data_IF_820014652887
#
_entry.id   IF_820014652887
#
_cell.length_a   1.000
_cell.length_b   1.000
_cell.length_c   1.000
_cell.angle_alpha   90.00
_cell.angle_beta   90.00
_cell.angle_gamma   90.00
#
_symmetry.space_group_name_H-M   'P 1'
#
loop_
_entity.id
_entity.type
_entity.pdbx_description
1 polymer ?
#
# COMPACT_ATOMS: atom_id res chain seq x y z
N UNK A 1 37.52 4.97 -33.34
CA UNK A 1 36.66 6.13 -33.95
C UNK A 1 35.29 5.57 -34.51
N UNK A 2 34.08 6.11 -33.68
CA UNK A 2 32.77 5.74 -34.54
C UNK A 2 32.43 4.13 -34.80
N UNK A 3 31.19 3.95 -34.47
CA UNK A 3 29.64 4.05 -33.54
C UNK A 3 28.83 3.12 -34.29
N UNK A 4 28.04 2.78 -33.10
CA UNK A 4 26.64 2.50 -33.30
C UNK A 4 26.18 1.06 -31.98
N UNK A 5 25.52 1.23 -31.07
CA UNK A 5 24.29 1.45 -30.72
C UNK A 5 23.16 0.78 -31.89
N UNK A 6 22.75 -0.49 -30.92
CA UNK A 6 21.30 -0.60 -30.95
C UNK A 6 20.75 -1.84 -30.52
N UNK A 7 20.16 -2.10 -29.34
CA UNK A 7 19.03 -3.51 -28.86
C UNK A 7 20.10 -4.47 -28.02
N UNK A 8 19.15 -4.75 -26.67
CA UNK A 8 17.91 -4.79 -26.68
C UNK A 8 17.87 -4.52 -24.76
N UNK A 9 17.34 -3.36 -24.30
CA UNK A 9 16.23 -3.57 -23.16
C UNK A 9 15.10 -3.36 -23.25
N UNK A 10 14.18 -4.38 -23.66
CA UNK A 10 13.05 -4.60 -23.64
C UNK A 10 12.41 -5.83 -22.92
N UNK A 11 11.50 -5.67 -21.67
CA UNK A 11 11.11 -6.77 -21.28
C UNK A 11 12.05 -7.16 -20.09
N UNK A 12 11.91 -7.70 -18.86
CA UNK A 12 11.21 -8.66 -17.83
C UNK A 12 10.84 -8.07 -17.11
N UNK A 13 9.32 -7.66 -16.55
CA UNK A 13 8.36 -7.28 -15.42
C UNK A 13 8.43 -8.86 -15.23
N UNK A 14 8.88 -10.21 -15.07
CA UNK A 14 8.50 -11.14 -14.55
C UNK A 14 8.17 -11.62 -13.20
N UNK A 15 6.22 -11.78 -12.78
CA UNK A 15 5.94 -11.92 -12.03
C UNK A 15 6.28 -13.51 -11.86
N UNK A 16 6.95 -14.23 -11.41
CA UNK A 16 7.11 -15.84 -11.51
C UNK A 16 6.45 -16.84 -10.34
N UNK A 17 4.83 -16.78 -11.16
CA UNK A 17 4.09 -17.68 -10.37
C UNK A 17 4.12 -18.78 -10.68
N UNK A 18 4.96 -20.09 -10.34
CA UNK A 18 4.26 -21.71 -10.77
C UNK A 18 5.05 -22.21 -9.88
N UNK A 19 5.27 -23.17 -8.94
CA UNK A 19 5.14 -24.74 -9.30
C UNK A 19 5.32 -25.28 -7.91
N UNK A 20 3.80 -25.88 -7.13
CA UNK A 20 3.57 -26.94 -6.41
C UNK A 20 4.83 -27.87 -5.29
N UNK A 21 4.62 -27.61 -4.20
CA UNK A 21 4.62 -29.16 -3.75
C UNK A 21 6.20 -29.36 -2.90
N UNK A 22 6.03 -29.82 -1.85
CA UNK A 22 5.61 -31.08 -0.92
C UNK A 22 5.82 -30.81 0.20
N UNK A 23 4.80 -31.65 1.06
CA UNK A 23 4.91 -31.39 3.24
C UNK A 23 6.48 -32.23 3.86
N UNK A 24 6.79 -31.73 4.56
CA UNK A 24 6.63 -33.17 5.74
C UNK A 24 6.50 -32.51 7.15
N UNK A 25 5.62 -32.51 7.87
CA UNK A 25 6.13 -32.40 9.64
C UNK A 25 7.11 -32.84 10.50
N UNK A 26 8.04 -32.78 11.20
CA UNK A 26 7.73 -33.45 12.58
C UNK A 26 8.18 -32.88 14.03
N UNK A 27 6.96 -33.26 14.82
CA UNK A 27 7.57 -32.99 16.20
C UNK A 27 8.89 -33.37 16.74
N UNK A 28 9.05 -32.43 18.00
CA UNK A 28 9.78 -33.29 19.32
C UNK A 28 9.42 -32.85 20.49
N UNK A 29 9.03 -33.53 21.26
CA UNK A 29 8.71 -33.61 22.80
C UNK A 29 9.96 -33.74 23.16
N UNK A 30 10.03 -33.42 24.62
CA UNK A 30 10.24 -33.66 26.00
C UNK A 30 11.64 -33.81 25.99
N UNK A 31 12.82 -34.03 26.92
CA UNK A 31 12.37 -33.78 28.56
C UNK A 31 13.27 -33.04 29.13
N UNK A 32 13.26 -32.73 30.51
CA UNK A 32 13.19 -33.30 31.61
C UNK A 32 14.33 -32.94 32.98
N UNK A 33 14.12 -32.20 33.48
CA UNK A 33 14.99 -32.22 35.16
C UNK A 33 14.40 -31.60 36.00
N UNK A 34 13.28 -32.15 37.19
CA UNK A 34 13.00 -31.74 38.55
C UNK A 34 13.82 -32.71 39.13
N UNK A 35 14.05 -32.16 40.52
CA UNK A 35 13.45 -31.77 41.38
C UNK A 35 14.58 -31.23 42.65
N UNK A 36 14.26 -30.67 43.75
CA UNK A 36 13.44 -29.94 44.99
C UNK A 36 14.08 -29.46 45.75
N UNK A 37 12.98 -28.62 46.62
CA UNK A 37 12.87 -28.36 47.83
C UNK A 37 12.27 -27.27 48.03
N UNK A 38 10.98 -27.34 48.89
CA UNK A 38 9.92 -26.80 49.89
C UNK A 38 10.37 -26.09 50.89
N UNK A 39 9.83 -24.69 51.07
CA UNK A 39 8.78 -24.41 52.74
C UNK A 39 8.54 -23.22 52.75
N UNK A 40 7.30 -23.36 53.68
CA UNK A 40 6.14 -22.56 53.84
C UNK A 40 6.69 -21.45 55.02
N UNK A 41 5.77 -20.13 54.53
CA UNK A 41 5.07 -19.40 55.50
C UNK A 41 5.27 -18.37 55.58
N UNK A 42 4.79 -17.43 55.40
CA UNK A 42 3.50 -16.38 56.69
C UNK A 42 4.00 -15.29 56.25
N UNK A 43 3.45 -14.31 55.74
CA UNK A 43 3.06 -12.81 55.85
C UNK A 43 3.05 -12.14 57.23
N UNK A 44 3.53 -10.99 57.93
CA UNK A 44 2.73 -9.80 57.84
C UNK A 44 3.70 -8.56 57.08
N UNK A 45 2.34 -7.72 56.40
CA UNK A 45 2.67 -6.42 56.65
C UNK A 45 3.17 -5.36 56.60
N UNK A 46 3.83 -4.37 55.81
CA UNK A 46 4.52 -2.86 56.07
C UNK A 46 3.84 -2.21 54.61
N UNK A 47 2.97 -1.08 55.12
CA UNK A 47 2.25 -0.20 54.18
C UNK A 47 3.46 0.50 53.40
N UNK A 48 3.85 1.10 52.19
CA UNK A 48 4.29 1.55 51.31
C UNK A 48 3.54 2.23 50.52
N UNK A 49 3.05 3.36 50.58
CA UNK A 49 2.63 4.47 49.34
C UNK A 49 3.83 4.70 48.10
N UNK A 50 3.78 4.44 46.92
CA UNK A 50 4.77 5.04 46.22
C UNK A 50 4.63 4.78 44.81
N UNK A 51 3.50 5.70 44.09
CA UNK A 51 3.64 6.43 43.21
C UNK A 51 3.08 5.08 42.11
N UNK A 52 2.18 4.78 42.11
CA UNK A 52 1.74 3.77 40.08
C UNK A 52 1.89 5.02 39.30
N UNK A 53 2.94 5.22 38.34
CA UNK A 53 3.13 6.21 37.13
C UNK A 53 1.77 6.11 36.49
N UNK A 54 0.75 7.42 36.35
CA UNK A 54 -0.44 7.69 35.57
C UNK A 54 -0.25 7.34 34.71
N UNK A 55 -1.20 6.08 34.16
CA UNK A 55 -1.83 6.40 32.43
C UNK A 55 -2.22 7.32 32.53
N UNK A 56 -1.58 7.92 31.22
CA UNK A 56 -1.95 9.31 30.49
C UNK A 56 -3.39 9.18 29.74
N UNK A 57 -4.47 9.29 31.21
CA UNK A 57 -5.64 9.01 30.78
C UNK A 57 -6.39 10.80 29.66
N UNK A 58 -5.45 11.05 28.76
CA UNK A 58 -5.76 12.06 27.81
C UNK A 58 -7.18 11.65 27.18
N UNK A 59 -8.36 11.70 27.60
CA UNK A 59 -9.53 11.75 27.36
C UNK A 59 -10.67 13.05 27.60
N UNK A 60 -10.07 14.42 27.17
CA UNK A 60 -10.56 15.36 27.45
C UNK A 60 -10.27 16.02 26.30
N UNK A 61 -10.70 15.87 25.05
CA UNK A 61 -11.00 16.88 23.93
C UNK A 61 -11.60 16.09 23.23
N UNK A 62 -12.80 16.89 22.33
CA UNK A 62 -13.83 15.98 21.80
C UNK A 62 -13.49 15.65 20.49
N UNK A 63 -12.15 15.05 20.75
CA UNK A 63 -11.39 14.39 19.29
C UNK A 63 -11.82 12.94 19.59
N UNK A 64 -12.37 12.13 18.82
CA UNK A 64 -12.85 10.65 18.52
C UNK A 64 -11.61 9.98 18.86
N UNK A 65 -11.18 9.09 19.29
CA UNK A 65 -10.52 7.63 19.30
C UNK A 65 -10.26 7.39 17.91
N UNK A 66 -9.08 6.85 17.66
CA UNK A 66 -8.68 5.92 16.84
C UNK A 66 -10.34 4.80 15.98
N UNK A 67 -10.69 3.96 17.10
CA UNK A 67 -11.45 2.81 17.13
C UNK A 67 -12.89 3.58 16.38
N UNK A 68 -12.63 4.86 16.79
CA UNK A 68 -14.25 5.58 17.10
C UNK A 68 -14.27 5.82 15.40
N UNK A 69 -13.55 6.46 15.45
CA UNK A 69 -12.87 7.27 13.70
C UNK A 69 -13.48 5.72 12.43
N UNK A 70 -12.23 5.04 13.08
CA UNK A 70 -12.84 3.83 12.09
C UNK A 70 -14.38 3.00 12.33
N UNK A 71 -14.58 2.79 13.08
CA UNK A 71 -16.00 2.24 12.92
C UNK A 71 -16.99 3.57 11.96
N UNK A 72 -17.03 4.68 12.79
CA UNK A 72 -17.70 5.84 12.08
C UNK A 72 -17.55 5.56 10.24
N UNK A 73 -16.15 5.61 10.33
CA UNK A 73 -15.71 5.37 8.31
C UNK A 73 -16.22 4.50 8.06
N UNK A 74 -16.07 3.49 8.44
CA UNK A 74 -16.49 2.18 7.84
C UNK A 74 -18.25 2.07 7.85
N UNK A 75 -19.23 2.74 8.79
CA UNK A 75 -20.68 2.96 8.66
C UNK A 75 -20.84 3.95 7.31
N UNK A 76 -19.98 5.15 7.77
CA UNK A 76 -20.35 5.82 6.36
C UNK A 76 -19.87 5.28 5.01
N UNK A 77 -18.54 4.62 4.84
CA UNK A 77 -18.21 3.89 3.94
C UNK A 77 -19.01 3.19 3.11
N UNK A 78 -20.29 2.24 3.90
CA UNK A 78 -21.10 1.60 2.86
C UNK A 78 -21.97 2.33 2.58
N UNK A 79 -22.18 3.39 2.90
CA UNK A 79 -23.23 4.39 2.10
C UNK A 79 -22.39 4.99 0.80
N UNK A 80 -21.00 4.80 0.26
CA UNK A 80 -20.28 4.87 -0.58
C UNK A 80 -20.87 4.26 -1.43
N UNK A 81 -21.34 5.21 -3.03
CA UNK A 81 -21.63 4.48 -4.26
C UNK A 81 -20.49 4.45 -5.04
N UNK A 82 -20.02 5.96 -5.26
CA UNK A 82 -18.80 6.53 -5.90
C UNK A 82 -18.15 7.56 -5.24
N UNK A 83 -16.51 7.72 -6.22
CA UNK A 83 -15.84 9.02 -5.47
C UNK A 83 -15.02 9.06 -6.88
N UNK A 84 -14.39 10.28 -6.86
CA UNK A 84 -13.09 10.58 -6.98
C UNK A 84 -11.70 10.86 -6.82
N UNK A 85 -10.72 10.22 -6.89
CA UNK A 85 -9.32 10.16 -6.48
C UNK A 85 -8.32 10.79 -7.11
N UNK A 86 -7.40 11.84 -6.62
CA UNK A 86 -6.60 12.09 -7.76
C UNK A 86 -5.19 12.47 -6.89
N UNK A 87 -4.76 11.84 -7.23
CA UNK A 87 -3.20 11.15 -6.34
C UNK A 87 -1.68 11.69 -7.01
N UNK A 88 -0.81 11.95 -6.60
CA UNK A 88 0.48 12.31 -6.68
C UNK A 88 1.29 11.39 -6.51
N UNK A 89 2.48 10.97 -7.08
CA UNK A 89 3.40 9.91 -6.30
C UNK A 89 4.35 10.44 -6.85
N UNK A 90 5.61 10.79 -6.26
CA UNK A 90 7.07 11.36 -6.31
C UNK A 90 7.93 10.47 -6.08
N UNK A 91 8.44 9.62 -6.41
CA UNK A 91 9.37 8.53 -6.66
C UNK A 91 11.43 9.03 -6.75
N UNK A 92 12.21 8.91 -5.69
CA UNK A 92 13.42 9.38 -6.27
C UNK A 92 13.97 8.06 -6.04
N UNK A 93 15.05 7.28 -6.69
CA UNK A 93 15.43 6.41 -6.69
C UNK A 93 17.11 6.68 -6.67
N UNK A 94 17.86 6.22 -6.17
CA UNK A 94 19.32 6.16 -6.13
C UNK A 94 19.94 4.76 -6.02
N UNK A 95 20.65 4.85 -7.27
CA UNK A 95 21.21 3.42 -6.82
C UNK A 95 22.96 3.72 -7.12
N UNK A 96 23.34 3.01 -5.95
CA UNK A 96 25.19 3.73 -5.88
C UNK A 96 26.08 1.88 -5.91
N UNK A 97 26.90 1.63 -6.95
CA UNK A 97 27.46 0.90 -6.53
C UNK A 97 29.25 1.36 -7.11
N UNK A 98 29.90 0.80 -6.19
CA UNK A 98 31.40 1.45 -5.47
C UNK A 98 31.52 2.80 -5.68
N UNK A 99 31.94 3.62 -6.69
CA UNK A 99 31.79 5.01 -6.55
C UNK A 99 31.34 5.55 -7.59
N UNK A 100 29.85 4.53 -8.31
CA UNK A 100 29.23 5.39 -9.49
C UNK A 100 27.80 5.52 -8.98
N UNK A 101 26.92 6.30 -8.85
CA UNK A 101 25.71 6.59 -8.20
C UNK A 101 24.80 6.88 -9.90
N UNK A 102 23.58 6.52 -9.86
CA UNK A 102 22.93 6.82 -10.91
C UNK A 102 20.97 6.91 -9.81
N UNK A 103 20.90 8.03 -10.93
CA UNK A 103 19.83 8.48 -9.84
C UNK A 103 18.52 8.04 -11.08
N UNK A 104 17.29 7.98 -10.32
CA UNK A 104 15.99 7.69 -11.11
C UNK A 104 14.88 8.26 -10.45
N UNK A 105 14.19 9.50 -11.08
CA UNK A 105 12.95 9.95 -10.63
C UNK A 105 11.72 10.04 -11.11
N UNK A 106 10.80 9.64 -10.98
CA UNK A 106 9.43 9.40 -11.45
C UNK A 106 8.82 10.58 -11.02
N UNK A 107 7.83 10.92 -11.54
CA UNK A 107 6.36 11.97 -11.07
C UNK A 107 5.44 10.89 -12.12
N UNK A 108 4.38 10.77 -10.72
CA UNK A 108 2.75 10.24 -11.55
C UNK A 108 1.77 10.77 -11.04
N UNK A 109 1.28 11.22 -11.43
CA UNK A 109 -0.11 11.89 -11.47
C UNK A 109 -0.98 10.75 -11.64
N UNK A 110 -1.75 10.44 -11.10
CA UNK A 110 -3.43 9.71 -11.20
C UNK A 110 -4.77 10.20 -11.12
N UNK A 111 -5.60 10.22 -11.48
CA UNK A 111 -6.69 10.64 -11.76
C UNK A 111 -7.95 9.54 -11.83
N UNK A 112 -8.61 8.98 -10.69
CA UNK A 112 -9.52 8.04 -11.15
C UNK A 112 -11.03 8.17 -10.76
N UNK A 113 -11.74 7.96 -11.05
CA UNK A 113 -13.03 7.57 -10.42
C UNK A 113 -13.50 6.24 -10.42
N UNK A 114 -14.87 5.89 -9.56
CA UNK A 114 -15.23 4.71 -9.02
C UNK A 114 -16.29 4.65 -8.93
N UNK A 115 -16.94 3.76 -9.63
CA UNK A 115 -18.15 3.18 -9.07
C UNK A 115 -18.81 2.10 -8.70
N UNK A 116 -19.07 1.83 -7.32
CA UNK A 116 -18.71 0.40 -6.52
C UNK A 116 -19.78 -0.73 -6.90
N UNK A 117 -20.88 -0.44 -7.75
CA UNK A 117 -21.88 -1.49 -7.65
C UNK A 117 -23.10 -0.99 -8.92
N UNK A 118 -22.95 -1.27 -10.75
CA UNK A 118 -21.26 -2.31 -10.21
C UNK A 118 -20.09 -2.03 -10.04
N UNK A 119 -19.37 -3.05 -9.65
CA UNK A 119 -17.61 -2.49 -9.64
C UNK A 119 -16.91 -2.03 -10.94
N UNK A 120 -16.82 -0.47 -11.02
CA UNK A 120 -16.09 0.00 -12.16
C UNK A 120 -15.54 1.31 -11.94
N UNK A 121 -14.03 0.71 -12.94
CA UNK A 121 -13.02 2.42 -12.42
C UNK A 121 -12.76 2.96 -13.86
N UNK A 122 -12.71 3.90 -13.87
CA UNK A 122 -12.23 4.85 -14.44
C UNK A 122 -11.23 5.48 -14.06
N UNK A 123 -9.37 5.23 -15.46
CA UNK A 123 -8.65 5.95 -14.62
C UNK A 123 -7.60 6.69 -15.78
N UNK A 124 -6.79 7.42 -15.09
CA UNK A 124 -5.82 8.46 -15.90
C UNK A 124 -4.63 8.36 -15.15
N UNK A 125 -3.81 7.85 -15.71
CA UNK A 125 -2.64 8.07 -15.44
C UNK A 125 -1.64 8.31 -16.28
N UNK A 126 -0.54 9.92 -15.88
CA UNK A 126 0.58 10.78 -16.23
C UNK A 126 1.60 10.56 -15.06
N UNK A 127 2.89 10.00 -16.21
CA UNK A 127 3.81 9.74 -15.69
C UNK A 127 5.31 10.12 -16.22
N UNK A 128 6.15 10.61 -15.79
CA UNK A 128 7.21 10.87 -16.49
C UNK A 128 8.43 9.49 -16.07
N UNK A 129 9.08 9.14 -17.45
CA UNK A 129 9.30 7.87 -17.14
C UNK A 129 11.25 8.87 -17.30
N UNK A 130 12.38 8.37 -16.67
CA UNK A 130 13.38 8.64 -17.35
C UNK A 130 14.04 8.17 -18.40
N UNK A 131 14.61 8.86 -19.29
CA UNK A 131 15.40 8.04 -20.43
C UNK A 131 14.61 7.89 -22.12
N UNK A 132 12.87 8.05 -21.35
CA UNK A 132 12.26 8.51 -22.34
C UNK A 132 11.85 10.20 -22.48
N UNK A 133 11.71 10.42 -24.00
CA UNK A 133 11.30 11.70 -23.76
C UNK A 133 9.75 12.26 -23.94
N UNK A 134 9.01 12.98 -23.11
CA UNK A 134 8.20 13.33 -22.85
C UNK A 134 7.08 12.77 -21.99
N UNK A 135 5.57 13.61 -21.59
CA UNK A 135 5.02 12.43 -20.75
C UNK A 135 4.12 11.63 -21.13
N UNK A 136 4.07 10.39 -20.38
CA UNK A 136 3.58 9.52 -21.17
C UNK A 136 1.96 8.88 -20.22
N UNK A 137 0.93 9.39 -20.81
CA UNK A 137 -0.44 8.84 -20.36
C UNK A 137 -0.60 7.25 -20.74
N UNK A 138 -1.33 7.26 -19.57
CA UNK A 138 -2.46 5.29 -20.06
C UNK A 138 -3.61 5.71 -19.48
N UNK A 139 -4.68 5.29 -20.13
CA UNK A 139 -6.00 5.76 -19.41
C UNK A 139 -6.80 4.56 -19.58
N UNK A 140 -7.57 3.88 -18.31
CA UNK A 140 -7.61 2.72 -18.47
C UNK A 140 -9.31 2.89 -17.87
N UNK A 141 -10.17 1.73 -18.56
CA UNK A 141 -11.36 1.07 -18.03
C UNK A 141 -11.56 0.28 -17.30
N UNK A 142 -12.15 -0.09 -16.36
CA UNK A 142 -12.74 -1.48 -15.91
C UNK A 142 -13.85 -1.65 -15.52
N UNK A 143 -14.56 -2.84 -15.92
CA UNK A 143 -16.05 -3.47 -16.09
C UNK A 143 -15.99 -4.67 -15.84
N UNK A 144 -17.01 -5.09 -14.80
CA UNK A 144 -17.39 -6.42 -15.24
C UNK A 144 -17.52 -6.73 -16.21
N UNK A 145 -17.79 -6.50 -17.89
CA UNK A 145 -17.90 -6.82 -19.25
C UNK A 145 -16.24 -6.93 -19.56
N UNK A 146 -15.51 -6.01 -19.54
CA UNK A 146 -14.16 -5.57 -19.76
C UNK A 146 -12.84 -5.04 -19.15
N UNK A 147 -11.65 -4.88 -19.17
CA UNK A 147 -10.82 -3.99 -19.40
C UNK A 147 -9.91 -3.25 -20.44
N UNK A 148 -10.06 -2.04 -20.83
CA UNK A 148 -9.56 -1.35 -21.87
C UNK A 148 -8.52 0.04 -21.64
N UNK A 149 -7.33 -0.51 -21.66
CA UNK A 149 -6.14 0.37 -21.75
C UNK A 149 -5.71 1.42 -22.97
N UNK A 150 -5.71 2.46 -22.64
CA UNK A 150 -5.75 3.50 -23.88
C UNK A 150 -3.84 3.90 -23.35
N UNK A 151 -2.94 2.90 -24.63
CA UNK A 151 -1.31 3.99 -24.03
C UNK A 151 -0.91 3.76 -25.68
N UNK A 152 0.41 4.59 -25.55
CA UNK A 152 0.87 4.97 -27.12
C UNK A 152 -0.17 5.14 -28.41
N UNK A 153 -1.30 6.01 -27.83
CA UNK A 153 -1.96 6.33 -29.17
C UNK A 153 -2.80 5.40 -29.18
N UNK A 154 -2.58 3.81 -28.59
CA UNK A 154 -3.74 2.52 -29.49
C UNK A 154 -4.60 2.28 -27.91
N UNK A 155 -5.74 2.05 -27.90
CA UNK A 155 -6.76 0.83 -27.19
C UNK A 155 -6.36 -0.65 -27.78
N UNK A 156 -6.49 -0.83 -26.30
CA UNK A 156 -6.07 -2.37 -26.07
C UNK A 156 -7.00 -3.13 -24.89
N UNK A 157 -8.36 -4.29 -25.46
CA UNK A 157 -8.36 -4.70 -24.72
C UNK A 157 -7.60 -5.84 -23.80
N UNK A 158 -7.98 -6.02 -22.29
CA UNK A 158 -7.04 -6.81 -21.39
C UNK A 158 -7.29 -8.22 -21.60
N UNK A 159 -6.75 -8.87 -21.41
CA UNK A 159 -7.40 -10.76 -21.47
C UNK A 159 -7.80 -10.93 -19.88
N UNK A 160 -8.52 -11.55 -20.15
CA UNK A 160 -9.12 -12.37 -18.86
C UNK A 160 -8.64 -12.48 -17.76
N UNK A 161 -7.32 -13.52 -17.85
CA UNK A 161 -6.00 -13.86 -17.13
C UNK A 161 -5.59 -12.46 -16.28
N UNK A 162 -5.50 -11.54 -16.93
CA UNK A 162 -4.87 -10.02 -16.49
C UNK A 162 -6.04 -9.15 -15.68
N UNK A 163 -7.14 -9.19 -16.08
CA UNK A 163 -8.21 -8.74 -15.50
C UNK A 163 -8.37 -9.36 -13.98
N UNK A 164 -8.24 -10.38 -13.74
CA UNK A 164 -9.04 -10.92 -12.44
C UNK A 164 -8.13 -10.56 -11.32
N UNK A 165 -6.71 -10.25 -11.44
CA UNK A 165 -6.09 -9.55 -10.33
C UNK A 165 -6.26 -8.07 -10.22
N UNK A 166 -6.10 -7.38 -11.67
CA UNK A 166 -6.83 -6.26 -11.47
C UNK A 166 -8.10 -5.63 -10.91
N UNK A 167 -9.06 -6.83 -11.00
CA UNK A 167 -10.48 -6.31 -10.06
C UNK A 167 -10.29 -7.12 -8.69
N UNK A 168 -9.34 -7.46 -8.51
CA UNK A 168 -9.26 -7.85 -6.76
C UNK A 168 -8.72 -6.65 -6.05
N UNK A 169 -7.87 -6.02 -7.27
CA UNK A 169 -6.89 -4.37 -6.58
C UNK A 169 -7.72 -3.60 -6.53
N UNK A 170 -8.53 -3.42 -7.80
CA UNK A 170 -9.50 -2.26 -7.95
C UNK A 170 -11.29 -2.77 -6.56
N UNK A 171 -11.06 -3.82 -6.32
CA UNK A 171 -12.34 -3.68 -5.13
C UNK A 171 -11.68 -3.31 -3.64
N UNK A 172 -10.07 -3.20 -3.05
CA UNK A 172 -9.35 -2.98 -2.09
C UNK A 172 -9.30 -1.38 -2.63
N UNK A 173 -9.16 -1.34 -3.55
CA UNK A 173 -9.11 0.84 -3.95
C UNK A 173 -10.63 0.99 -3.78
N UNK A 174 -11.72 0.48 -4.40
CA UNK A 174 -12.91 0.77 -4.36
C UNK A 174 -13.45 0.78 -2.48
N UNK A 175 -12.49 0.42 -1.52
CA UNK A 175 -13.25 0.57 -0.14
C UNK A 175 -12.02 1.46 0.77
N UNK A 176 -12.06 3.01 0.32
CA UNK A 176 -10.73 3.56 0.89
C UNK A 176 -10.97 3.79 2.50
N UNK A 177 -11.78 3.31 2.96
CA UNK A 177 -12.83 2.93 4.29
C UNK A 177 -11.73 1.93 5.04
N UNK A 178 -11.12 1.11 4.17
CA UNK A 178 -10.46 -0.39 4.91
C UNK A 178 -9.18 0.04 4.81
N UNK A 179 -8.83 0.90 4.57
CA UNK A 179 -7.16 1.77 4.83
C UNK A 179 -7.35 1.98 5.91
N UNK A 180 -8.32 2.79 6.72
CA UNK A 180 -8.31 3.09 7.87
C UNK A 180 -8.24 2.22 9.08
N UNK A 181 -8.53 0.68 8.56
CA UNK A 181 -8.08 -0.14 9.30
C UNK A 181 -6.85 -0.49 9.68
N UNK A 182 -6.06 0.04 8.84
CA UNK A 182 -4.32 -0.46 9.57
C UNK A 182 -3.84 0.52 10.49
N UNK A 183 -4.80 1.59 10.69
CA UNK A 183 -4.23 2.72 11.78
C UNK A 183 -4.67 1.97 13.07
N UNK A 184 -5.83 0.98 12.90
CA UNK A 184 -5.86 -0.12 14.44
C UNK A 184 -4.36 -0.87 15.30
N UNK A 185 -3.71 -1.21 14.08
CA UNK A 185 -2.61 -1.98 14.73
C UNK A 185 -1.45 -1.15 15.01
N UNK A 186 -1.52 0.61 14.44
CA UNK A 186 -1.02 1.29 14.77
C UNK A 186 -1.34 2.33 15.32
N UNK A 187 -2.18 2.39 16.80
CA UNK A 187 -2.95 2.95 17.57
C UNK A 187 -2.29 3.14 18.39
N UNK A 188 -1.05 2.68 18.89
CA UNK A 188 -0.27 3.25 19.87
C UNK A 188 0.83 4.23 18.95
N UNK A 189 0.83 4.73 18.27
CA UNK A 189 1.79 5.76 17.33
C UNK A 189 1.12 6.39 16.75
N UNK A 190 -0.44 6.58 16.59
CA UNK A 190 -1.49 7.07 15.48
C UNK A 190 -1.69 8.34 16.73
N UNK A 191 -1.45 9.55 16.42
CA UNK A 191 -2.14 10.47 16.86
C UNK A 191 -3.35 11.05 16.21
N UNK A 192 -4.58 11.30 16.84
CA UNK A 192 -5.39 12.34 15.99
C UNK A 192 -5.26 13.75 16.55
N UNK A 193 -5.83 14.60 15.34
CA UNK A 193 -5.68 16.09 15.96
C UNK A 193 -6.68 16.28 15.11
N UNK A 194 -7.51 17.60 14.80
CA UNK A 194 -8.24 18.28 13.98
C UNK A 194 -7.94 19.49 13.30
N UNK A 195 -8.34 19.72 11.78
CA UNK A 195 -7.60 20.34 11.19
C UNK A 195 -8.60 20.77 10.29
N UNK A 196 -9.06 21.72 10.40
CA UNK A 196 -10.11 22.38 9.45
C UNK A 196 -11.47 21.29 9.39
N UNK A 197 -11.84 20.98 8.60
CA UNK A 197 -13.53 20.20 8.68
C UNK A 197 -12.81 19.01 8.68
N UNK A 198 -11.17 18.37 9.20
CA UNK A 198 -10.57 16.92 8.76
C UNK A 198 -10.72 16.92 10.43
N UNK A 199 -10.91 15.43 10.50
CA UNK A 199 -9.79 14.54 11.56
C UNK A 199 -8.48 14.09 11.36
N UNK A 200 -7.34 14.37 11.65
CA UNK A 200 -5.95 13.61 10.88
C UNK A 200 -5.40 12.96 11.96
N UNK A 201 -5.56 11.60 11.23
CA UNK A 201 -4.80 10.78 11.79
C UNK A 201 -3.80 10.68 11.42
N UNK A 202 -2.61 10.91 11.77
CA UNK A 202 -1.49 10.27 12.07
C UNK A 202 -0.41 9.72 12.46
N UNK A 203 0.51 8.87 11.67
CA UNK A 203 0.92 7.70 12.10
C UNK A 203 2.11 7.91 11.67
N UNK A 204 3.44 8.30 12.99
CA UNK A 204 5.10 8.49 12.30
C UNK A 204 5.79 7.40 12.92
N UNK A 205 6.51 6.66 11.97
CA UNK A 205 6.80 5.10 12.23
C UNK A 205 8.34 5.11 11.86
N UNK A 206 9.27 4.47 12.43
CA UNK A 206 10.54 4.59 12.32
C UNK A 206 11.27 3.25 13.00
N UNK A 207 12.26 2.77 12.45
CA UNK A 207 13.28 1.86 12.86
C UNK A 207 12.26 0.58 12.44
N UNK A 208 12.70 -0.41 13.57
CA UNK A 208 12.58 -1.91 13.37
C UNK A 208 11.10 -2.03 13.36
N UNK A 209 10.28 -1.11 13.92
CA UNK A 209 9.02 -1.04 14.11
C UNK A 209 8.10 -0.98 12.73
N UNK A 210 8.77 -0.54 11.68
CA UNK A 210 7.92 -0.42 10.63
C UNK A 210 8.50 -1.65 9.91
N UNK A 211 9.10 -2.63 10.36
CA UNK A 211 9.44 -3.84 9.44
C UNK A 211 8.50 -4.55 10.13
N UNK A 212 7.94 -4.59 11.17
CA UNK A 212 6.74 -5.72 12.57
C UNK A 212 5.64 -5.13 11.60
N UNK A 213 5.63 -3.91 11.04
CA UNK A 213 4.38 -3.97 10.91
C UNK A 213 4.11 -4.12 9.55
N UNK A 214 5.25 -3.62 8.68
CA UNK A 214 5.11 -4.23 7.07
C UNK A 214 4.52 -5.86 6.64
N UNK A 215 5.68 -6.24 7.43
CA UNK A 215 5.33 -8.02 8.03
C UNK A 215 3.71 -8.32 8.10
N UNK A 216 3.34 -7.67 9.16
CA UNK A 216 2.08 -7.66 9.40
C UNK A 216 0.79 -7.64 8.39
N UNK A 217 0.79 -5.96 7.67
CA UNK A 217 0.20 -5.92 6.48
C UNK A 217 0.39 -6.83 5.17
N UNK A 218 1.60 -7.42 5.07
CA UNK A 218 1.55 -8.44 3.76
C UNK A 218 1.18 -9.58 4.23
N UNK A 219 1.35 -10.06 5.43
CA UNK A 219 0.54 -11.37 5.85
C UNK A 219 -0.87 -11.38 5.80
N UNK A 220 -1.42 -10.29 6.12
CA UNK A 220 -2.80 -9.77 6.52
C UNK A 220 -3.22 -9.97 4.88
N UNK A 221 -2.51 -9.11 3.50
CA UNK A 221 -3.05 -9.14 2.22
C UNK A 221 -2.74 -10.41 1.36
N UNK A 222 -2.38 -11.45 2.04
CA UNK A 222 -2.30 -12.97 1.62
C UNK A 222 -0.75 -13.04 1.02
N UNK A 223 0.02 -12.28 0.84
CA UNK A 223 1.31 -11.68 0.30
C UNK A 223 2.34 -12.58 0.94
N UNK A 224 2.50 -13.22 1.74
CA UNK A 224 3.71 -13.48 2.44
C UNK A 224 4.11 -14.67 2.15
N UNK A 225 4.94 -14.20 0.92
CA UNK A 225 5.87 -15.18 0.22
C UNK A 225 6.98 -15.57 0.78
N UNK A 226 7.95 -16.52 0.61
CA UNK A 226 9.51 -16.60 1.48
C UNK A 226 10.27 -15.27 0.74
N UNK A 227 10.24 -15.10 -0.13
CA UNK A 227 10.87 -14.76 -1.45
C UNK A 227 10.60 -13.35 -0.86
N UNK A 228 9.28 -12.57 -0.95
CA UNK A 228 9.20 -11.67 -0.11
C UNK A 228 9.13 -11.21 1.04
N UNK A 229 9.37 -11.84 1.72
CA UNK A 229 9.83 -11.53 3.55
C UNK A 229 11.27 -11.54 3.48
N UNK A 230 12.05 -12.54 2.36
CA UNK A 230 13.65 -12.27 2.51
C UNK A 230 13.83 -10.56 2.15
N UNK A 231 13.17 -10.45 1.05
CA UNK A 231 13.36 -8.87 0.27
C UNK A 231 12.89 -7.52 1.52
N UNK A 232 11.94 -8.09 2.08
CA UNK A 232 11.78 -7.34 3.77
C UNK A 232 12.60 -6.56 4.37
N UNK A 233 13.50 -8.40 5.02
CA UNK A 233 14.34 -8.31 5.99
C UNK A 233 15.82 -7.52 5.41
N UNK A 234 15.65 -7.63 3.95
CA UNK A 234 17.12 -6.19 3.15
C UNK A 234 16.60 -5.39 3.21
N UNK A 235 15.37 -4.66 3.57
CA UNK A 235 15.15 -3.62 3.32
C UNK A 235 15.39 -2.94 4.83
N UNK A 236 15.81 -1.14 4.61
CA UNK A 236 15.94 -0.71 5.94
C UNK A 236 15.02 0.57 5.91
N UNK A 237 13.81 1.20 6.24
CA UNK A 237 12.86 1.49 6.57
C UNK A 237 13.27 2.63 7.18
N UNK A 238 14.16 4.02 6.90
CA UNK A 238 14.39 4.80 7.71
C UNK A 238 13.25 5.66 8.30
N UNK A 239 11.97 6.04 7.91
CA UNK A 239 11.03 6.81 8.68
C UNK A 239 9.96 6.49 7.47
N UNK A 240 8.69 6.16 7.72
CA UNK A 240 7.42 6.35 7.03
C UNK A 240 6.59 7.02 8.11
N UNK A 241 6.00 8.58 7.45
CA UNK A 241 4.79 8.94 7.83
C UNK A 241 3.64 9.14 7.23
N UNK A 242 2.52 8.85 7.79
CA UNK A 242 1.18 8.14 6.97
C UNK A 242 0.02 9.29 8.05
N UNK A 243 -0.11 10.16 7.37
CA UNK A 243 -1.75 11.01 6.99
C UNK A 243 -2.81 10.38 6.51
N UNK A 244 -3.63 10.46 7.13
CA UNK A 244 -5.23 10.22 6.62
C UNK A 244 -6.19 11.20 7.51
N UNK A 245 -6.81 12.04 6.25
CA UNK A 245 -8.09 12.63 7.11
C UNK A 245 -9.00 12.42 6.81
N UNK A 246 -10.15 12.88 7.59
CA UNK A 246 -11.57 11.60 7.57
C UNK A 246 -12.13 13.40 7.57
N UNK A 247 -13.38 13.27 6.85
CA UNK A 247 -14.11 14.54 7.31
C UNK A 247 -14.76 14.55 8.66
N UNK A 248 -15.34 15.68 9.21
CA UNK A 248 -15.61 15.40 10.68
C UNK A 248 -17.33 15.43 10.24
N UNK A 249 -18.10 16.00 9.20
CA UNK A 249 -19.53 15.97 9.14
C UNK A 249 -19.99 14.28 8.61
N UNK A 250 -19.38 14.11 7.29
CA UNK A 250 -19.45 13.06 6.57
C UNK A 250 -19.06 11.11 6.90
N UNK A 251 -17.77 11.64 7.84
CA UNK A 251 -16.88 10.86 7.88
C UNK A 251 -16.17 9.92 6.54
N UNK A 252 -16.36 10.43 6.06
CA UNK A 252 -16.03 10.04 4.70
C UNK A 252 -14.22 10.07 4.50
N UNK A 253 -13.60 9.44 3.96
CA UNK A 253 -12.10 9.26 3.43
C UNK A 253 -11.71 10.81 2.85
N UNK A 254 -11.23 11.89 3.22
CA UNK A 254 -10.74 13.17 2.42
C UNK A 254 -9.11 13.26 1.71
N UNK A 255 -8.13 12.72 2.81
CA UNK A 255 -7.02 12.79 1.67
C UNK A 255 -6.67 11.59 2.57
N UNK A 256 -4.75 10.97 1.76
CA UNK A 256 -4.11 10.30 2.43
C UNK A 256 -2.81 10.75 1.82
N UNK A 257 -1.84 11.41 2.61
CA UNK A 257 -0.49 11.13 2.54
C UNK A 257 0.43 10.33 3.03
N UNK A 258 1.59 9.81 2.22
CA UNK A 258 2.66 9.05 2.66
C UNK A 258 3.92 9.54 2.34
N UNK A 259 4.86 9.95 3.44
CA UNK A 259 6.30 10.19 3.28
C UNK A 259 6.87 8.68 3.67
N UNK A 260 7.69 8.15 2.63
CA UNK A 260 8.38 6.98 2.97
C UNK A 260 9.94 7.24 2.56
N UNK A 261 10.86 7.00 3.79
CA UNK A 261 12.39 6.92 3.31
C UNK A 261 12.85 5.08 3.74
N UNK A 262 13.95 4.25 2.72
CA UNK A 262 13.87 3.50 2.69
C UNK A 262 15.30 3.27 1.90
N UNK A 263 16.29 2.16 2.82
CA UNK A 263 17.68 1.87 1.81
C UNK A 263 17.39 0.44 1.76
N UNK A 264 17.96 -0.11 0.50
CA UNK A 264 18.54 -1.64 0.39
C UNK A 264 19.72 -1.76 -0.16
N UNK A 265 20.37 -3.07 0.60
CA UNK A 265 21.68 -3.51 -0.10
C UNK A 265 21.52 -4.97 -0.40
N UNK A 266 21.70 -4.99 -1.83
CA UNK A 266 21.92 -6.26 -2.79
C UNK A 266 22.93 -6.33 -3.43
N UNK A 267 23.30 -7.49 -3.21
CA UNK A 267 24.55 -7.85 -4.48
C UNK A 267 25.88 -6.86 -4.61
N UNK A 268 26.02 -6.00 -3.44
CA UNK A 268 27.12 -5.12 -3.78
C UNK A 268 26.63 -4.03 -4.25
N UNK A 269 25.40 -3.23 -4.69
CA UNK A 269 24.38 -1.94 -4.82
C UNK A 269 23.42 -1.86 -3.30
N UNK A 270 24.03 -0.40 -3.25
CA UNK A 270 23.63 0.34 -2.22
C UNK A 270 21.97 1.31 -2.71
N UNK A 271 20.57 0.85 -2.71
CA UNK A 271 19.69 1.63 -3.46
C UNK A 271 19.20 2.43 -2.26
N UNK A 272 18.64 3.75 -2.29
CA UNK A 272 17.57 4.66 -1.74
C UNK A 272 16.49 4.92 -2.37
N UNK A 273 15.27 4.95 -1.63
CA UNK A 273 14.23 5.50 -2.29
C UNK A 273 13.55 6.22 -1.15
N UNK A 274 13.45 7.81 -1.82
CA UNK A 274 12.80 8.87 -1.39
C UNK A 274 11.18 8.85 -2.01
N UNK A 275 9.90 7.95 -1.15
CA UNK A 275 8.89 8.42 -2.21
C UNK A 275 7.76 9.20 -1.14
N UNK A 276 7.01 10.03 -1.90
CA UNK A 276 5.91 11.11 -1.12
C UNK A 276 4.86 10.57 -1.95
N UNK A 277 3.91 10.38 -1.81
CA UNK A 277 2.42 10.15 -1.82
C UNK A 277 1.45 11.04 -2.02
N UNK A 278 0.90 12.11 -2.44
CA UNK A 278 -0.24 12.64 -1.80
C UNK A 278 -1.36 11.95 -2.49
N UNK A 279 -2.69 12.01 -1.98
CA UNK A 279 -4.39 11.76 -2.39
C UNK A 279 -5.16 12.61 -2.04
N UNK A 280 -5.94 13.39 -2.74
CA UNK A 280 -7.30 13.45 -2.62
C UNK A 280 -8.33 13.25 -3.18
N UNK A 281 -9.24 12.29 -2.36
CA UNK A 281 -10.64 11.70 -2.33
C UNK A 281 -12.19 12.89 -2.13
N UNK A 282 -12.58 12.93 -3.26
CA UNK A 282 -13.52 13.60 -3.69
C UNK A 282 -14.78 13.28 -4.29
N UNK A 283 -15.78 13.97 -4.77
CA UNK A 283 -16.75 13.40 -6.04
C UNK A 283 -17.57 12.53 -4.95
N UNK A 284 -17.97 12.25 -3.48
CA UNK A 284 -18.48 11.18 -2.99
C UNK A 284 -20.44 11.20 -3.25
N UNK A 285 -20.43 10.13 -4.16
CA UNK A 285 -22.07 10.07 -4.69
C UNK A 285 -22.05 10.84 -5.58
N UNK A 286 -21.72 11.42 -6.15
CA UNK A 286 -21.75 12.52 -7.44
C UNK A 286 -21.62 11.79 -8.75
N UNK A 287 -20.75 10.40 -9.15
CA UNK A 287 -20.70 9.83 -10.07
C UNK A 287 -21.31 8.44 -10.81
N UNK A 288 -22.66 9.00 -11.69
CA UNK A 288 -23.79 7.84 -11.95
C UNK A 288 -23.39 6.87 -12.90
N UNK A 289 -22.29 7.04 -13.80
CA UNK A 289 -21.47 6.16 -14.24
C UNK A 289 -20.81 7.22 -15.69
N UNK A 290 -19.97 6.37 -16.37
CA UNK A 290 -18.57 6.87 -17.34
C UNK A 290 -18.99 6.20 -18.78
N UNK A 291 -19.10 6.80 -19.52
CA UNK A 291 -19.19 6.12 -20.87
C UNK A 291 -17.34 5.72 -21.48
N UNK A 292 -17.53 4.55 -22.02
CA UNK A 292 -16.28 3.53 -22.94
C UNK A 292 -16.37 4.57 -24.23
N UNK A 293 -15.41 4.82 -24.83
CA UNK A 293 -15.02 5.43 -25.78
C UNK A 293 -15.20 3.89 -27.15
N UNK A 294 -15.82 4.24 -27.79
CA UNK A 294 -15.94 3.46 -29.14
C UNK A 294 -15.22 2.52 -29.27
N UNK A 295 -14.09 3.18 -29.86
CA UNK A 295 -12.14 2.63 -30.03
C UNK A 295 -11.56 1.51 -29.27
N UNK A 296 -12.46 1.83 -27.84
CA UNK A 296 -11.90 1.04 -26.68
C UNK A 296 -13.03 -0.79 -26.51
N UNK A 297 -13.92 -0.25 -27.01
CA UNK A 297 -14.92 -1.53 -27.35
C UNK A 297 -14.58 -2.20 -28.83
N UNK A 298 -13.65 -1.63 -30.02
CA UNK A 298 -13.48 -1.94 -30.69
C UNK A 298 -12.16 -2.58 -30.77
N UNK A 299 -11.22 -2.64 -29.28
CA UNK A 299 -9.93 -2.86 -29.10
C UNK A 299 -9.47 -4.23 -29.39
N UNK A 300 -7.99 -4.27 -29.98
CA UNK A 300 -7.89 -5.78 -30.08
C UNK A 300 -7.45 -6.25 -28.67
N UNK A 301 -7.79 -7.80 -28.38
CA UNK A 301 -7.18 -8.36 -26.94
C UNK A 301 -5.49 -8.09 -27.09
N UNK A 302 -4.92 -7.14 -26.08
CA UNK A 302 -3.51 -7.48 -26.38
C UNK A 302 -3.15 -9.14 -25.73
N UNK A 303 -1.84 -9.13 -26.97
CA UNK A 303 -1.13 -10.73 -26.57
C UNK A 303 -0.34 -10.61 -24.84
N UNK A 304 -0.90 -11.76 -24.24
CA UNK A 304 0.22 -11.97 -23.35
C UNK A 304 1.65 -12.31 -23.87
N UNK A 305 2.82 -11.82 -23.14
CA UNK A 305 3.86 -11.82 -23.37
C UNK A 305 4.00 -12.99 -23.06
N UNK A 306 4.45 -13.96 -24.10
CA UNK A 306 4.56 -15.38 -24.11
C UNK A 306 6.44 -15.31 -23.34
N UNK A 307 6.56 -15.66 -21.96
CA UNK A 307 7.58 -16.23 -21.39
C UNK A 307 8.12 -17.21 -22.37
N UNK A 308 9.71 -16.93 -22.93
CA UNK A 308 10.62 -17.66 -23.55
C UNK A 308 10.80 -18.67 -22.19
N UNK A 309 10.38 -20.18 -22.67
CA UNK A 309 10.50 -21.00 -21.98
C UNK A 309 11.78 -21.66 -21.95
N UNK A 310 12.85 -21.30 -21.14
CA UNK A 310 14.35 -21.27 -20.62
C UNK A 310 14.12 -23.08 -20.54
#
# INVERSE_FOLDING_TARGET
MKKWTAGILGAILTIGITACGNNETTENTATGNTPAATTEASAPAASAEASAPAATEEAATGVPTVDELIKKSTEAGQSLKSFAMDAQIIQKISITQGETTQDQNSDMKMKSEFIKNPLQMHQVVQMVVPGQEGEQTVEQYITADGSYSHAAGQWMKLPAEMTAPLKASMEQSASPEKQLEQFKTLSKETKITEEGDNYLLTADVSGENVKELAKSFMSQSGGADAQMTALLDQMNIKSMKIIYAVNKETYLPAKTNVDMVMDMAAEGQNISLDMKMSSDISKHNEIADFKIPDEALKAQEAQMPTTPQQ
#
